data_IF_232345529699
#
_entry.id   IF_232345529699
#
_cell.length_a   1.000
_cell.length_b   1.000
_cell.length_c   1.000
_cell.angle_alpha   90.00
_cell.angle_beta   90.00
_cell.angle_gamma   90.00
#
_symmetry.space_group_name_H-M   'P 1'
#
loop_
_entity.id
_entity.type
_entity.pdbx_description
1 polymer ?
#
# COMPACT_ATOMS: atom_id res chain seq x y z
N UNK A 1 35.83 20.73 -5.50
CA UNK A 1 35.80 19.99 -6.95
C UNK A 1 34.83 18.63 -6.11
N UNK A 2 33.19 19.12 -6.98
CA UNK A 2 32.86 17.57 -6.33
C UNK A 2 32.29 17.14 -7.88
N UNK A 3 32.58 15.92 -7.60
CA UNK A 3 32.36 15.07 -8.54
C UNK A 3 31.19 14.42 -8.66
N UNK A 4 30.19 14.67 -9.66
CA UNK A 4 29.28 14.22 -10.83
C UNK A 4 28.71 12.81 -10.10
N UNK A 5 27.36 13.17 -9.92
CA UNK A 5 25.77 12.17 -10.85
C UNK A 5 25.22 12.46 -11.85
N UNK A 6 26.21 12.04 -13.00
CA UNK A 6 25.19 12.11 -13.92
C UNK A 6 23.50 10.99 -13.60
N UNK A 7 22.61 11.83 -14.21
CA UNK A 7 21.19 10.80 -14.36
C UNK A 7 21.18 11.00 -15.39
N UNK A 8 21.82 11.25 -16.56
CA UNK A 8 21.23 10.68 -17.79
C UNK A 8 20.86 9.37 -17.92
N UNK A 9 19.94 8.57 -18.43
CA UNK A 9 18.74 8.75 -19.65
C UNK A 9 17.70 7.71 -19.20
N UNK A 10 16.61 8.63 -19.54
CA UNK A 10 15.30 7.37 -19.98
C UNK A 10 15.67 6.33 -20.36
N UNK A 11 15.04 5.14 -20.37
CA UNK A 11 14.47 4.03 -21.48
C UNK A 11 12.32 4.12 -21.22
N UNK A 12 11.70 5.15 -21.46
CA UNK A 12 10.69 5.18 -22.01
C UNK A 12 10.33 4.16 -22.64
N UNK A 13 9.29 2.62 -22.45
CA UNK A 13 8.26 2.13 -24.18
C UNK A 13 6.80 2.39 -23.46
N UNK A 14 6.79 3.53 -23.79
CA UNK A 14 5.13 3.48 -24.36
C UNK A 14 4.84 2.48 -25.92
N UNK A 15 4.13 1.51 -25.37
CA UNK A 15 3.19 1.70 -26.71
C UNK A 15 1.90 1.14 -26.79
N UNK A 16 1.17 2.21 -26.81
CA UNK A 16 -0.40 2.37 -26.33
C UNK A 16 -1.13 1.13 -27.17
N UNK A 17 -2.13 0.97 -26.62
CA UNK A 17 -3.31 0.09 -26.47
C UNK A 17 -2.93 -0.91 -26.54
N UNK A 18 -2.79 -1.92 -25.22
CA UNK A 18 -2.98 -3.28 -25.05
C UNK A 18 -1.70 -4.03 -24.39
N UNK A 19 -0.43 -3.48 -24.17
CA UNK A 19 0.53 -3.76 -24.20
C UNK A 19 1.21 -3.78 -22.25
N UNK A 20 2.28 -4.10 -22.11
CA UNK A 20 2.78 -4.05 -20.53
C UNK A 20 3.72 -3.33 -20.55
N UNK A 21 3.72 -2.42 -19.65
CA UNK A 21 4.98 -1.23 -19.51
C UNK A 21 5.75 -1.63 -18.51
N UNK A 22 7.30 -1.45 -18.67
CA UNK A 22 8.45 -1.54 -17.83
C UNK A 22 8.67 -0.53 -17.18
N UNK A 23 9.24 -0.08 -16.16
CA UNK A 23 10.16 1.00 -15.51
C UNK A 23 11.15 0.16 -14.85
N UNK A 24 12.22 1.27 -14.54
CA UNK A 24 12.99 1.36 -13.52
C UNK A 24 13.30 1.94 -12.69
N UNK A 25 12.26 2.55 -11.94
CA UNK A 25 11.61 3.49 -10.77
C UNK A 25 10.32 3.50 -10.41
N UNK A 26 10.32 3.77 -9.18
CA UNK A 26 8.63 3.81 -9.09
C UNK A 26 7.89 5.29 -9.09
N UNK A 27 8.74 6.45 -9.43
CA UNK A 27 8.52 7.71 -9.29
C UNK A 27 7.40 7.86 -10.40
N UNK A 28 6.71 8.65 -9.85
CA UNK A 28 5.51 9.10 -10.81
C UNK A 28 4.63 7.77 -11.31
N UNK A 29 4.74 7.03 -10.63
CA UNK A 29 3.72 5.62 -11.31
C UNK A 29 2.12 6.06 -10.10
N UNK A 30 1.24 5.61 -10.18
CA UNK A 30 0.21 5.33 -9.30
C UNK A 30 -0.52 4.16 -9.29
N UNK A 31 0.30 3.62 -8.69
CA UNK A 31 -0.59 1.96 -8.09
C UNK A 31 -1.34 2.51 -6.68
N UNK A 32 -2.43 1.68 -7.00
CA UNK A 32 -3.62 1.66 -6.40
C UNK A 32 -4.30 3.59 -6.28
N UNK A 33 -4.26 4.21 -7.04
CA UNK A 33 -4.46 5.23 -7.09
C UNK A 33 -3.43 6.87 -6.03
N UNK A 34 -2.03 5.92 -5.97
CA UNK A 34 -1.21 6.55 -4.76
C UNK A 34 -0.37 6.88 -5.88
N UNK A 35 0.13 8.67 -5.90
CA UNK A 35 1.08 8.96 -6.56
C UNK A 35 2.01 8.95 -5.86
N UNK A 36 3.70 8.03 -6.30
CA UNK A 36 4.74 8.09 -5.97
C UNK A 36 5.41 9.36 -5.91
N UNK A 37 5.93 10.25 -4.94
CA UNK A 37 6.60 11.07 -5.59
C UNK A 37 7.69 11.22 -4.61
N UNK A 38 8.76 11.65 -4.77
CA UNK A 38 10.00 11.67 -3.49
C UNK A 38 9.84 12.76 -2.51
N UNK A 39 10.25 12.10 -1.86
CA UNK A 39 10.36 12.98 -0.50
C UNK A 39 11.31 12.67 0.30
N UNK A 40 12.42 13.45 1.30
CA UNK A 40 12.85 13.35 2.30
C UNK A 40 12.72 11.60 2.82
N UNK A 41 11.83 11.53 3.64
CA UNK A 41 11.29 10.67 4.30
C UNK A 41 11.36 8.98 3.65
N UNK A 42 10.71 9.26 2.37
CA UNK A 42 10.78 7.97 1.58
C UNK A 42 12.29 7.45 1.34
N UNK A 43 13.09 8.64 0.33
CA UNK A 43 14.47 8.21 0.80
C UNK A 43 15.26 8.07 1.90
N UNK A 44 15.10 8.43 3.19
CA UNK A 44 15.29 7.75 3.94
C UNK A 44 15.16 6.19 4.34
N UNK A 45 13.47 6.10 4.34
CA UNK A 45 13.11 4.76 4.62
C UNK A 45 13.35 3.75 3.58
N UNK A 46 13.56 4.28 2.09
CA UNK A 46 14.06 3.52 1.12
C UNK A 46 15.84 2.85 1.32
N UNK A 47 16.67 3.87 2.32
CA UNK A 47 18.42 3.64 2.25
C UNK A 47 18.08 2.44 3.69
N UNK A 48 17.61 2.75 4.50
CA UNK A 48 17.33 1.57 5.27
C UNK A 48 16.37 0.18 5.05
N UNK A 49 15.45 0.34 4.37
CA UNK A 49 15.25 -0.86 2.94
C UNK A 49 16.20 -1.55 2.69
N UNK A 50 17.15 -1.12 1.80
CA UNK A 50 18.54 -1.41 1.33
C UNK A 50 19.34 -2.26 2.07
N UNK A 51 19.29 -1.83 3.30
CA UNK A 51 20.32 -2.49 4.49
C UNK A 51 19.94 -4.07 5.12
N UNK A 52 18.70 -4.31 4.21
CA UNK A 52 18.27 -5.27 4.76
C UNK A 52 18.25 -6.47 3.90
N UNK A 53 18.51 -6.50 2.74
CA UNK A 53 19.08 -7.06 1.69
C UNK A 53 19.46 -8.47 1.78
N UNK A 54 20.97 -8.40 2.98
CA UNK A 54 21.54 -9.65 3.48
C UNK A 54 20.65 -10.38 4.15
N UNK A 55 19.62 -10.26 4.64
CA UNK A 55 18.82 -11.10 5.97
C UNK A 55 17.63 -12.16 4.94
N UNK A 56 17.30 -13.19 5.95
CA UNK A 56 16.56 -14.16 5.20
C UNK A 56 14.44 -13.06 5.34
N UNK A 57 14.37 -14.13 4.39
CA UNK A 57 12.66 -13.49 4.03
C UNK A 57 11.87 -13.07 5.18
N UNK A 58 11.74 -13.88 6.11
CA UNK A 58 11.27 -13.64 7.43
C UNK A 58 11.57 -12.27 7.55
N UNK A 59 12.56 -12.35 8.17
CA UNK A 59 13.18 -11.25 8.86
C UNK A 59 13.57 -9.59 8.17
N UNK A 60 13.57 -9.56 6.70
CA UNK A 60 13.37 -8.98 5.69
C UNK A 60 11.43 -8.36 6.12
N UNK A 61 10.84 -9.19 6.06
CA UNK A 61 9.36 -9.03 6.16
C UNK A 61 9.01 -8.41 7.17
N UNK A 62 9.33 -8.66 8.03
CA UNK A 62 9.27 -7.98 9.90
C UNK A 62 9.64 -6.62 9.57
N UNK A 63 10.84 -6.86 9.70
CA UNK A 63 11.60 -5.34 9.39
C UNK A 63 10.90 -4.16 8.54
N UNK A 64 10.48 -4.65 7.37
CA UNK A 64 9.71 -4.11 6.16
C UNK A 64 8.29 -3.55 6.78
N UNK A 65 7.83 -4.37 7.56
CA UNK A 65 6.78 -4.23 8.26
C UNK A 65 6.57 -3.14 9.26
N UNK A 66 7.54 -3.11 10.08
CA UNK A 66 8.10 -2.24 10.70
C UNK A 66 8.35 -0.55 10.69
N UNK A 67 8.86 -0.69 9.40
CA UNK A 67 9.48 0.73 8.87
C UNK A 67 7.90 1.31 8.53
N UNK A 68 6.79 0.45 7.53
CA UNK A 68 5.77 0.78 6.95
C UNK A 68 5.21 1.40 7.99
N UNK A 69 4.61 0.69 9.31
CA UNK A 69 4.12 1.27 10.67
C UNK A 69 4.32 1.73 11.47
N UNK A 70 5.60 2.16 11.36
CA UNK A 70 6.55 3.53 12.04
C UNK A 70 6.43 4.33 11.05
N UNK A 71 6.35 4.62 10.01
CA UNK A 71 6.02 6.18 9.20
C UNK A 71 5.23 6.82 9.21
N UNK A 72 3.84 5.99 9.08
CA UNK A 72 2.72 6.79 9.23
C UNK A 72 1.76 5.64 10.13
N UNK A 73 0.18 6.00 10.55
CA UNK A 73 -0.55 5.52 11.66
C UNK A 73 -1.86 5.60 10.13
N UNK A 74 -2.82 4.52 10.17
CA UNK A 74 -3.77 4.38 9.39
C UNK A 74 -4.83 4.69 9.95
N UNK A 75 -5.63 5.81 8.77
CA UNK A 75 -6.27 7.23 8.25
C UNK A 75 -7.71 6.04 9.08
N UNK A 76 -7.92 5.23 8.39
CA UNK A 76 -9.43 4.24 8.55
C UNK A 76 -9.54 4.40 10.04
N UNK A 77 -8.43 3.50 10.68
CA UNK A 77 -8.01 3.25 11.88
C UNK A 77 -8.75 4.51 13.01
N UNK A 78 -7.86 5.46 12.81
CA UNK A 78 -7.95 6.82 13.31
C UNK A 78 -9.41 7.85 13.16
N UNK A 79 -10.12 7.55 12.05
CA UNK A 79 -11.29 7.63 11.97
C UNK A 79 -12.03 7.31 12.77
N UNK A 80 -12.34 5.60 12.75
CA UNK A 80 -12.66 5.10 13.42
C UNK A 80 -12.98 5.38 14.75
N UNK A 81 -11.34 5.66 15.64
CA UNK A 81 -12.02 5.48 16.77
C UNK A 81 -12.04 7.27 17.46
N UNK A 82 -12.27 8.48 16.26
CA UNK A 82 -12.94 9.42 16.18
C UNK A 82 -14.48 9.08 16.93
N UNK A 83 -15.23 7.90 15.75
CA UNK A 83 -16.56 7.96 15.63
C UNK A 83 -16.84 7.23 17.06
N UNK A 84 -16.34 7.34 18.04
CA UNK A 84 -16.88 6.91 19.80
C UNK A 84 -16.95 7.87 20.30
N UNK A 85 -16.62 9.46 19.86
CA UNK A 85 -16.33 10.48 20.83
C UNK A 85 -17.34 11.30 19.56
N UNK A 86 -17.54 11.11 18.72
CA UNK A 86 -18.34 12.13 17.39
C UNK A 86 -19.18 11.40 16.41
N UNK A 87 -20.55 11.48 16.52
CA UNK A 87 -21.25 10.49 15.70
C UNK A 87 -20.97 11.53 14.20
N UNK A 88 -20.55 11.09 13.13
CA UNK A 88 -20.57 12.20 11.72
C UNK A 88 -22.22 12.38 11.09
N UNK A 89 -22.95 11.87 12.05
CA UNK A 89 -24.41 11.70 11.43
C UNK A 89 -25.53 12.38 12.43
N UNK A 90 -24.67 12.80 13.57
CA UNK A 90 -25.89 13.28 14.57
C UNK A 90 -26.48 14.55 13.82
N UNK A 91 -25.52 15.29 13.24
CA UNK A 91 -26.26 17.11 12.74
C UNK A 91 -27.73 15.89 12.19
N UNK A 92 -27.99 15.16 11.38
CA UNK A 92 -29.95 15.01 10.87
C UNK A 92 -30.29 14.57 12.03
N UNK A 93 -29.53 14.46 13.72
CA UNK A 93 -31.27 14.06 14.54
C UNK A 93 -31.05 15.61 15.64
N UNK A 94 -30.30 16.52 15.11
CA UNK A 94 -31.00 18.00 15.56
C UNK A 94 -30.82 18.24 17.06
N UNK A 95 -29.94 17.84 17.54
CA UNK A 95 -29.66 17.70 19.47
C UNK A 95 -28.13 18.03 19.49
N UNK A 96 -28.01 19.21 19.74
CA UNK A 96 -26.64 20.06 20.03
C UNK A 96 -26.66 18.99 21.82
N UNK A 97 -25.14 18.62 22.37
CA UNK A 97 -25.00 18.55 23.36
C UNK A 97 -25.57 19.35 24.37
N UNK A 98 -25.45 19.15 25.79
CA UNK A 98 -26.15 20.20 26.55
C UNK A 98 -25.23 20.39 27.56
N UNK A 99 -23.45 19.93 27.40
CA UNK A 99 -22.72 19.92 28.46
C UNK A 99 -21.34 21.14 27.62
N UNK A 100 -21.41 21.75 28.28
CA UNK A 100 -19.83 22.68 27.27
C UNK A 100 -18.63 22.16 27.04
N UNK A 101 -18.48 21.24 27.60
CA UNK A 101 -16.92 20.14 27.59
C UNK A 101 -17.34 18.71 26.65
N UNK A 102 -18.57 18.50 26.22
CA UNK A 102 -18.74 17.34 25.42
C UNK A 102 -19.03 18.29 24.47
N UNK A 103 -18.91 19.42 24.51
CA UNK A 103 -19.23 20.03 22.75
C UNK A 103 -17.67 20.20 22.59
N UNK A 104 -16.45 20.25 23.24
CA UNK A 104 -15.13 20.65 23.27
C UNK A 104 -14.64 19.90 22.83
N UNK A 105 -15.26 18.37 23.28
CA UNK A 105 -15.15 17.21 22.77
C UNK A 105 -15.26 16.76 21.20
N UNK A 106 -16.01 17.11 21.46
CA UNK A 106 -16.89 16.41 19.97
C UNK A 106 -16.32 17.26 18.73
N UNK A 107 -16.29 18.53 19.01
CA UNK A 107 -15.63 19.65 17.93
C UNK A 107 -14.08 18.80 17.69
N UNK A 108 -13.59 19.10 18.68
CA UNK A 108 -11.69 18.35 18.40
C UNK A 108 -11.83 16.85 17.51
N UNK A 109 -13.08 15.92 18.10
CA UNK A 109 -13.50 14.42 17.23
C UNK A 109 -13.78 14.83 15.91
N UNK A 110 -14.52 15.62 15.85
CA UNK A 110 -15.09 15.51 14.11
C UNK A 110 -14.07 16.66 13.16
N UNK A 111 -13.26 17.39 14.24
CA UNK A 111 -11.85 18.39 13.33
C UNK A 111 -11.09 17.32 12.62
N UNK A 112 -10.71 16.12 13.85
CA UNK A 112 -9.68 14.76 13.83
C UNK A 112 -10.78 13.66 12.77
N UNK A 113 -11.91 13.31 12.34
CA UNK A 113 -12.40 12.74 11.35
C UNK A 113 -12.57 13.36 10.29
N UNK A 114 -12.69 14.37 9.95
CA UNK A 114 -12.63 15.19 8.68
C UNK A 114 -10.74 14.96 8.00
N UNK A 115 -9.92 15.34 8.93
CA UNK A 115 -8.82 15.45 8.75
C UNK A 115 -8.46 14.12 8.02
N UNK A 116 -8.92 13.11 8.64
CA UNK A 116 -8.47 11.52 8.37
C UNK A 116 -9.46 11.18 6.89
N UNK A 117 -10.43 11.63 6.83
CA UNK A 117 -11.52 11.80 5.79
C UNK A 117 -10.85 12.27 4.61
N UNK A 118 -10.42 13.37 4.54
CA UNK A 118 -9.49 14.52 3.56
C UNK A 118 -8.45 13.67 2.94
N UNK A 119 -7.02 13.04 4.20
CA UNK A 119 -6.39 12.21 4.04
C UNK A 119 -6.95 10.36 2.62
N UNK A 120 -8.09 10.10 3.45
CA UNK A 120 -8.36 9.13 2.49
C UNK A 120 -8.61 9.32 1.54
N UNK A 121 -9.81 10.71 0.75
CA UNK A 121 -10.43 10.59 -0.30
C UNK A 121 -9.69 11.79 -0.63
N UNK A 122 -9.14 12.31 -0.72
CA UNK A 122 -8.66 14.03 -1.45
C UNK A 122 -6.87 13.90 -1.87
N UNK A 123 -6.25 13.11 -1.35
CA UNK A 123 -4.76 12.94 -0.56
C UNK A 123 -4.13 11.59 -1.17
N UNK A 124 -4.04 11.75 -3.13
CA UNK A 124 -3.48 10.03 -3.27
C UNK A 124 -1.92 10.51 -3.57
N UNK A 125 -1.02 11.52 -2.86
CA UNK A 125 0.32 11.47 -2.94
C UNK A 125 0.97 10.62 -1.39
N UNK A 126 1.99 9.67 -1.98
CA UNK A 126 2.74 9.24 -0.99
C UNK A 126 3.93 10.48 0.05
N UNK A 127 3.97 11.25 -0.38
CA UNK A 127 4.90 12.53 0.10
C UNK A 127 4.15 12.85 1.27
N UNK A 128 2.84 13.25 0.69
CA UNK A 128 1.54 14.05 1.83
C UNK A 128 1.56 13.09 2.79
N UNK A 129 1.21 11.40 2.76
CA UNK A 129 1.04 11.05 3.85
C UNK A 129 1.81 10.96 4.43
N UNK A 130 3.09 10.61 4.20
CA UNK A 130 4.60 10.25 4.44
C UNK A 130 5.31 11.71 5.55
N UNK A 131 4.75 12.94 5.29
CA UNK A 131 4.77 14.00 5.80
C UNK A 131 3.59 14.71 6.99
N UNK A 132 2.82 14.03 6.46
CA UNK A 132 1.54 13.91 7.39
C UNK A 132 1.53 12.57 9.12
N UNK A 133 2.59 11.73 9.02
CA UNK A 133 2.05 10.84 9.01
C UNK A 133 1.34 9.97 9.45
N UNK A 134 0.34 10.09 8.11
CA UNK A 134 -0.88 9.27 8.16
C UNK A 134 -1.26 8.96 7.03
N UNK A 135 -1.88 8.31 6.57
CA UNK A 135 -2.10 7.33 5.17
C UNK A 135 -3.13 6.30 5.08
N UNK A 136 -3.73 6.24 3.91
CA UNK A 136 -5.36 4.97 3.80
C UNK A 136 -4.15 3.57 3.81
N UNK A 137 -4.91 2.51 3.51
CA UNK A 137 -4.89 0.87 3.25
C UNK A 137 -3.48 1.41 2.19
N UNK A 138 -4.42 2.28 0.86
CA UNK A 138 -3.54 2.43 -0.39
C UNK A 138 -1.98 2.58 0.10
N UNK A 139 -2.17 4.08 0.75
CA UNK A 139 -0.45 3.99 1.24
C UNK A 139 0.14 3.42 1.36
N UNK A 140 -0.04 2.72 2.64
CA UNK A 140 0.84 1.69 3.14
C UNK A 140 1.18 0.48 2.15
N UNK A 141 0.17 0.28 1.30
CA UNK A 141 0.27 -1.06 0.66
C UNK A 141 1.55 -0.53 -0.27
N UNK A 142 1.51 0.45 -1.07
CA UNK A 142 2.11 1.10 -1.47
C UNK A 142 4.27 1.41 -1.27
N UNK A 143 3.69 1.82 0.25
CA UNK A 143 4.89 2.01 0.69
C UNK A 143 5.45 0.90 1.26
N UNK A 144 4.54 -0.23 1.70
CA UNK A 144 5.51 -0.99 1.39
C UNK A 144 6.19 -2.33 0.25
N UNK A 145 5.65 -1.87 -0.55
CA UNK A 145 5.71 -2.35 -2.40
C UNK A 145 7.34 -1.60 -2.43
N UNK A 146 7.51 -0.53 -2.29
CA UNK A 146 8.44 0.23 -2.42
C UNK A 146 9.70 -0.40 -1.76
N UNK A 147 9.47 -0.53 -0.43
CA UNK A 147 10.10 -1.06 0.22
C UNK A 147 10.63 -2.28 0.30
N UNK A 148 10.17 -2.95 -0.01
CA UNK A 148 10.16 -4.48 -0.62
C UNK A 148 10.90 -4.35 -1.97
N UNK A 149 10.81 -3.64 -2.73
CA UNK A 149 11.70 -3.33 -3.55
C UNK A 149 13.08 -3.20 -3.20
N UNK A 150 13.76 -2.32 -2.83
CA UNK A 150 14.64 -1.79 -2.12
C UNK A 150 15.02 -3.04 -1.49
N UNK A 151 14.57 -3.83 -0.72
CA UNK A 151 14.77 -4.85 0.02
C UNK A 151 15.15 -5.95 -0.64
N UNK A 152 15.11 -5.61 -1.95
CA UNK A 152 14.82 -7.33 -2.49
C UNK A 152 14.10 -8.26 -1.95
N UNK A 153 12.90 -7.76 -1.37
CA UNK A 153 11.97 -8.56 -0.31
C UNK A 153 11.46 -9.98 -0.90
N UNK A 154 11.20 -10.18 -2.26
CA UNK A 154 10.62 -11.12 -2.79
C UNK A 154 11.25 -11.51 -4.09
N UNK A 155 11.10 -12.76 -4.64
CA UNK A 155 11.01 -12.83 -6.13
C UNK A 155 10.27 -12.19 -6.82
N UNK A 156 9.24 -12.16 -6.68
CA UNK A 156 8.10 -11.31 -7.22
C UNK A 156 7.46 -10.88 -5.85
N UNK A 157 6.91 -9.35 -6.20
CA UNK A 157 5.97 -8.78 -5.50
C UNK A 157 4.98 -7.77 -6.15
N UNK A 158 3.59 -8.23 -5.80
CA UNK A 158 2.30 -7.35 -6.64
C UNK A 158 1.33 -6.65 -5.38
N UNK A 159 1.17 -5.70 -6.25
CA UNK A 159 -0.44 -5.12 -5.39
C UNK A 159 -1.85 -5.12 -5.80
N UNK A 160 -2.61 -5.80 -5.18
CA UNK A 160 -3.35 -6.28 -5.62
C UNK A 160 -4.37 -5.89 -5.41
N UNK A 161 -5.92 -5.61 -5.85
CA UNK A 161 -7.49 -5.05 -5.39
C UNK A 161 -8.06 -6.42 -4.81
N UNK A 162 -8.92 -6.39 -3.83
CA UNK A 162 -10.16 -7.24 -3.15
C UNK A 162 -10.85 -6.39 -3.71
N UNK A 163 -12.54 -6.52 -4.14
CA UNK A 163 -13.66 -6.31 -4.59
C UNK A 163 -13.87 -6.39 -3.04
N UNK A 164 -14.69 -5.68 -2.05
CA UNK A 164 -15.07 -6.17 -1.00
C UNK A 164 -16.25 -6.67 -1.08
N UNK A 165 -16.74 -7.97 -0.68
CA UNK A 165 -18.17 -8.65 -1.54
C UNK A 165 -19.30 -8.11 -0.57
N UNK A 166 -19.36 -7.48 0.79
CA UNK A 166 -20.02 -7.04 1.18
C UNK A 166 -20.63 -5.38 0.84
N UNK A 167 -20.20 -4.99 -0.56
CA UNK A 167 -20.47 -3.54 -1.16
C UNK A 167 -19.00 -2.52 -0.50
N UNK A 168 -18.64 -2.81 0.35
CA UNK A 168 -17.45 -1.44 0.63
C UNK A 168 -16.07 -0.68 0.22
N UNK A 169 -15.35 -0.36 0.67
CA UNK A 169 -13.88 -0.23 -0.12
C UNK A 169 -13.35 -0.88 -0.55
N UNK A 170 -13.17 -1.24 -2.01
CA UNK A 170 -11.77 -2.35 -2.14
C UNK A 170 -10.64 -1.99 -1.50
N UNK A 171 -9.72 -3.48 -0.93
CA UNK A 171 -9.18 -3.70 -0.57
C UNK A 171 -7.98 -3.99 -0.98
N UNK A 172 -6.92 -2.80 -0.51
CA UNK A 172 -5.31 -3.64 -1.17
C UNK A 172 -4.73 -4.04 -0.22
N UNK A 173 -3.77 -4.95 -1.11
CA UNK A 173 -3.14 -5.63 -0.09
C UNK A 173 -2.07 -6.16 -0.99
N UNK A 174 -0.71 -6.90 -0.47
CA UNK A 174 0.22 -6.96 -1.31
C UNK A 174 0.65 -8.49 -1.75
N UNK A 175 1.21 -8.88 -2.48
CA UNK A 175 1.24 -10.80 -2.37
C UNK A 175 2.83 -10.79 -3.04
N UNK A 176 3.38 -11.54 -2.34
CA UNK A 176 4.80 -11.89 -2.36
C UNK A 176 5.13 -12.99 -2.65
N UNK A 177 6.12 -13.46 -3.20
CA UNK A 177 6.72 -14.95 -3.70
C UNK A 177 7.86 -14.77 -2.43
N UNK A 178 8.20 -15.50 -1.67
CA UNK A 178 9.09 -16.31 -1.25
C UNK A 178 10.74 -16.90 -1.68
N UNK A 179 11.67 -15.91 -1.95
CA UNK A 179 12.54 -16.45 -2.71
C UNK A 179 13.26 -18.28 -2.21
N UNK A 180 12.86 -18.28 -1.04
CA UNK A 180 13.36 -19.41 -0.35
C UNK A 180 12.79 -20.81 -0.77
N UNK A 181 11.55 -20.19 -0.51
CA UNK A 181 10.22 -21.59 -0.36
C UNK A 181 9.63 -21.68 -1.65
N UNK A 182 9.43 -20.68 -2.41
CA UNK A 182 8.54 -20.27 -3.85
C UNK A 182 7.34 -20.08 -2.86
N UNK A 183 7.01 -19.83 -1.75
CA UNK A 183 5.89 -19.88 -1.41
C UNK A 183 5.42 -18.62 -1.70
N UNK A 184 3.65 -18.05 -1.84
CA UNK A 184 3.11 -16.80 -2.27
C UNK A 184 2.19 -16.65 -0.73
N UNK A 185 2.70 -15.18 -0.10
CA UNK A 185 2.63 -14.78 0.97
C UNK A 185 1.72 -13.38 0.88
N UNK A 186 -0.02 -13.00 1.11
CA UNK A 186 -0.76 -12.19 1.33
C UNK A 186 -0.19 -11.30 2.64
N UNK A 187 -0.11 -10.37 2.32
CA UNK A 187 0.18 -9.27 3.12
C UNK A 187 -0.51 -8.07 3.33
N UNK A 188 -1.36 -8.04 4.16
CA UNK A 188 -1.94 -7.02 4.53
C UNK A 188 -1.37 -5.92 5.70
N UNK A 189 -0.68 -4.69 5.37
CA UNK A 189 0.27 -3.91 6.32
C UNK A 189 -0.63 -3.64 7.45
N UNK A 190 -1.83 -4.02 7.84
CA UNK A 190 -2.68 -3.53 8.64
C UNK A 190 -3.58 -4.09 9.11
N UNK A 191 -3.18 -5.29 10.19
CA UNK A 191 -4.57 -6.17 10.47
C UNK A 191 -5.60 -5.77 11.59
N UNK A 192 -5.27 -4.01 12.34
CA UNK A 192 -5.62 -4.02 13.76
C UNK A 192 -7.40 -4.05 13.27
N UNK A 193 -7.77 -3.67 12.24
CA UNK A 193 -9.33 -2.72 12.25
C UNK A 193 -10.03 -4.27 11.61
N UNK A 194 -9.18 -5.31 11.14
CA UNK A 194 -10.31 -6.51 10.48
C UNK A 194 -9.64 -7.76 11.69
N UNK A 195 -9.16 -7.38 12.35
CA UNK A 195 -9.40 -8.53 13.49
C UNK A 195 -10.77 -8.80 13.77
N UNK A 196 -11.66 -7.75 13.93
CA UNK A 196 -12.97 -8.06 13.81
C UNK A 196 -13.75 -8.63 13.22
N UNK A 197 -12.87 -8.41 11.57
CA UNK A 197 -13.78 -9.37 10.12
C UNK A 197 -13.08 -10.69 10.18
N UNK A 198 -11.81 -10.37 10.34
CA UNK A 198 -10.75 -11.69 10.28
C UNK A 198 -10.64 -13.02 10.47
N UNK A 199 -11.59 -12.96 11.87
CA UNK A 199 -11.67 -14.54 12.18
C UNK A 199 -12.82 -15.13 11.17
N UNK A 200 -13.29 -14.92 10.48
CA UNK A 200 -13.62 -15.18 9.02
C UNK A 200 -12.82 -15.24 8.05
N UNK A 201 -11.66 -15.11 8.18
CA UNK A 201 -10.38 -15.63 6.88
C UNK A 201 -9.87 -16.00 7.51
N UNK A 202 -9.99 -17.79 7.72
CA UNK A 202 -9.03 -18.65 8.53
C UNK A 202 -7.99 -18.79 6.74
N UNK A 203 -6.92 -19.05 7.01
CA UNK A 203 -6.05 -18.99 5.55
C UNK A 203 -6.01 -21.04 5.36
N UNK A 204 -7.07 -21.37 4.88
CA UNK A 204 -6.96 -22.52 4.64
C UNK A 204 -5.69 -22.04 3.26
N UNK A 205 -4.88 -23.35 3.42
CA UNK A 205 -4.02 -23.60 2.54
C UNK A 205 -4.59 -23.43 0.79
N UNK A 206 -4.78 -22.28 0.18
CA UNK A 206 -5.59 -22.11 -0.38
C UNK A 206 -4.86 -22.31 -1.68
N UNK A 207 -4.36 -23.67 -2.75
CA UNK A 207 -3.86 -23.57 -3.48
C UNK A 207 -4.32 -22.84 -4.93
N UNK A 208 -3.35 -21.48 -5.10
CA UNK A 208 -3.58 -20.64 -5.73
C UNK A 208 -3.80 -21.01 -7.51
N UNK A 209 -3.92 -22.33 -8.03
CA UNK A 209 -4.23 -22.70 -9.22
C UNK A 209 -5.52 -22.97 -9.53
N UNK A 210 -6.56 -22.97 -8.37
CA UNK A 210 -8.01 -23.38 -8.54
C UNK A 210 -9.01 -22.28 -8.43
N UNK A 211 -8.53 -20.84 -7.98
CA UNK A 211 -9.37 -19.85 -7.71
C UNK A 211 -9.34 -19.20 -9.02
N UNK A 212 -10.07 -19.40 -10.06
CA UNK A 212 -10.79 -17.73 -10.75
C UNK A 212 -10.81 -16.98 -9.69
N UNK A 213 -9.65 -15.72 -9.89
CA UNK A 213 -9.64 -15.01 -8.85
C UNK A 213 -10.47 -13.80 -9.93
N UNK A 214 -11.79 -13.54 -9.64
CA UNK A 214 -12.43 -12.91 -10.33
C UNK A 214 -12.07 -11.52 -10.21
N UNK A 215 -11.09 -11.58 -10.90
CA UNK A 215 -10.11 -9.94 -11.01
C UNK A 215 -11.04 -8.57 -11.16
N UNK A 216 -11.15 -7.73 -11.22
CA UNK A 216 -11.60 -6.58 -11.47
C UNK A 216 -11.22 -6.01 -13.15
N UNK A 217 -11.66 -6.55 -14.09
CA UNK A 217 -11.16 -6.37 -15.14
C UNK A 217 -10.85 -4.48 -15.43
N UNK A 218 -9.91 -4.27 -15.54
CA UNK A 218 -9.52 -2.54 -15.94
C UNK A 218 -8.50 -2.10 -14.47
N UNK A 219 -8.81 -2.96 -12.72
CA UNK A 219 -7.42 -2.74 -12.16
C UNK A 219 -5.71 -2.71 -12.09
N UNK A 220 -5.22 -1.59 -12.41
CA UNK A 220 -3.85 -1.49 -12.62
C UNK A 220 -2.99 -2.31 -11.46
N UNK A 221 -2.46 -3.30 -11.86
CA UNK A 221 -1.60 -3.60 -11.15
C UNK A 221 -0.21 -3.77 -11.64
N UNK A 222 0.62 -3.34 -10.48
CA UNK A 222 1.74 -2.91 -10.50
C UNK A 222 2.66 -4.34 -9.87
N UNK A 223 3.81 -4.88 -10.28
CA UNK A 223 4.26 -5.61 -9.46
C UNK A 223 6.18 -5.39 -9.92
N UNK A 224 6.51 -6.21 -9.24
CA UNK A 224 8.22 -5.95 -9.06
C UNK A 224 8.72 -7.83 -9.54
N UNK A 225 9.93 -7.66 -9.98
CA UNK A 225 10.38 -9.26 -10.16
C UNK A 225 11.82 -8.83 -10.39
N UNK A 226 12.74 -10.19 -10.39
CA UNK A 226 14.32 -10.04 -10.94
C UNK A 226 14.07 -10.54 -11.80
N UNK A 227 14.89 -9.84 -13.16
CA UNK A 227 15.47 -9.89 -14.04
C UNK A 227 16.99 -10.08 -14.75
N UNK A 228 17.31 -11.01 -14.46
CA UNK A 228 18.90 -11.31 -14.08
C UNK A 228 19.14 -10.50 -12.58
N UNK A 229 20.46 -9.52 -12.77
CA UNK A 229 20.84 -9.33 -11.46
C UNK A 229 20.12 -7.94 -11.38
N UNK A 230 19.06 -7.35 -12.00
CA UNK A 230 18.10 -6.26 -11.61
C UNK A 230 16.41 -6.39 -11.52
N UNK A 231 15.97 -5.59 -10.39
CA UNK A 231 14.93 -5.52 -10.48
C UNK A 231 14.29 -4.70 -11.17
N UNK A 232 12.97 -5.06 -12.08
CA UNK A 232 12.15 -4.29 -13.07
C UNK A 232 11.01 -4.15 -12.09
N UNK A 233 10.08 -3.08 -12.87
CA UNK A 233 8.29 -2.71 -12.08
C UNK A 233 7.63 -2.80 -13.40
N UNK A 234 6.52 -3.66 -13.40
CA UNK A 234 6.16 -3.54 -14.52
C UNK A 234 4.44 -3.22 -13.78
N UNK A 235 3.88 -2.41 -14.83
CA UNK A 235 2.43 -2.12 -14.88
C UNK A 235 1.72 -3.43 -16.12
N UNK A 236 0.10 -3.35 -15.39
CA UNK A 236 -0.54 -4.79 -16.67
C UNK A 236 -0.12 -6.55 -15.87
N UNK A 237 -1.34 -7.45 -14.95
CA UNK A 237 -1.42 -8.55 -14.76
C UNK A 237 -1.10 -9.56 -16.15
N UNK A 238 -2.37 -9.15 -16.81
CA UNK A 238 -2.52 -10.09 -17.74
C UNK A 238 -1.30 -10.68 -18.89
N UNK A 239 0.12 -10.38 -18.82
CA UNK A 239 0.94 -11.03 -19.26
C UNK A 239 2.42 -11.83 -18.44
N UNK A 240 1.62 -11.33 -17.44
CA UNK A 240 3.05 -11.40 -16.43
C UNK A 240 3.07 -13.02 -15.69
N UNK A 241 1.83 -13.61 -15.77
CA UNK A 241 1.32 -15.10 -15.33
C UNK A 241 2.36 -15.79 -16.47
N UNK A 242 1.95 -15.24 -17.66
CA UNK A 242 2.82 -15.93 -18.83
C UNK A 242 3.89 -16.30 -18.96
N UNK A 243 4.94 -15.31 -18.60
CA UNK A 243 6.27 -15.40 -18.71
C UNK A 243 6.72 -15.78 -17.17
N UNK A 244 6.18 -16.14 -16.00
CA UNK A 244 6.64 -16.74 -14.68
C UNK A 244 6.80 -18.55 -15.30
N UNK A 245 5.71 -18.60 -15.92
CA UNK A 245 5.22 -20.02 -16.30
C UNK A 245 5.44 -20.76 -17.20
N UNK A 246 7.15 -19.69 -17.93
CA UNK A 246 7.76 -20.90 -18.61
C UNK A 246 8.94 -20.48 -18.01
#
# INVERSE_FOLDING_TARGET
>A
MIPYIHVFCSFLQRKERGGMQIYQTYLNLMPAGILISSCRILEELTRQARRLRYLTFSQKLSRILTLCSGAMQNAHEQQMICTRTFDPFAHLMHMPPADPFERLMQNEASSRYYFFKDIISNNPRLSYALEKRVGSDAHHSVLFFILGFHAELGSAHYIQFAQNPKGGQPQVYNEICDPETAQLHNIHVFQKTIEDELDRFRPGLINLSERKLEFVKGALCFSYHRCGEEYVIAEGYERHVRRILK
#
